data_IF_082781658015
#
_entry.id   IF_082781658015
#
_cell.length_a   1.000
_cell.length_b   1.000
_cell.length_c   1.000
_cell.angle_alpha   90.00
_cell.angle_beta   90.00
_cell.angle_gamma   90.00
#
_symmetry.space_group_name_H-M   'P 1'
#
loop_
_entity.id
_entity.type
_entity.pdbx_description
1 polymer ?
#
# COMPACT_ATOMS: atom_id res chain seq x y z
N UNK A 1 -19.15 -12.65 -0.53
CA UNK A 1 -17.77 -10.97 -0.46
C UNK A 1 -17.98 -10.52 -0.03
N UNK A 2 -17.30 -9.95 0.69
CA UNK A 2 -17.37 -9.32 2.03
C UNK A 2 -17.85 -7.72 2.40
N UNK A 3 -18.78 -7.50 2.45
CA UNK A 3 -19.34 -6.28 2.52
C UNK A 3 -18.79 -5.45 3.32
N UNK A 4 -18.39 -4.16 2.67
CA UNK A 4 -17.69 -2.43 3.97
C UNK A 4 -19.55 -2.74 4.48
N UNK A 5 -18.57 -2.54 5.88
CA UNK A 5 -19.59 -1.45 7.16
C UNK A 5 -20.07 -0.54 6.75
N UNK A 6 -21.00 0.58 7.06
CA UNK A 6 -20.94 1.56 6.77
C UNK A 6 -20.45 2.71 7.10
N UNK A 7 -19.28 2.34 8.13
CA UNK A 7 -18.14 2.93 8.43
C UNK A 7 -16.89 3.34 7.15
N UNK A 8 -16.56 1.92 6.87
CA UNK A 8 -15.74 1.66 5.88
C UNK A 8 -16.26 1.75 4.68
N UNK A 9 -17.58 2.22 4.19
CA UNK A 9 -18.02 2.21 2.92
C UNK A 9 -17.94 3.98 2.94
N UNK A 10 -18.18 4.73 4.34
CA UNK A 10 -17.98 6.10 4.22
C UNK A 10 -16.24 6.65 4.21
N UNK A 11 -15.43 5.80 4.82
CA UNK A 11 -13.65 6.10 4.77
C UNK A 11 -13.74 5.73 3.17
N UNK A 12 -13.78 4.77 2.28
CA UNK A 12 -13.99 4.22 1.01
C UNK A 12 -14.55 5.40 0.33
N UNK A 13 -15.62 6.12 0.30
CA UNK A 13 -16.21 7.03 -0.29
C UNK A 13 -15.31 8.79 -0.18
N UNK A 14 -14.71 8.60 1.57
CA UNK A 14 -13.65 9.65 1.02
C UNK A 14 -12.35 9.98 0.74
N UNK A 15 -11.82 8.57 0.85
CA UNK A 15 -10.77 8.08 -0.61
C UNK A 15 -10.60 8.25 -1.69
N UNK A 16 -12.06 8.33 -2.59
CA UNK A 16 -12.38 8.91 -3.74
C UNK A 16 -12.66 10.41 -4.36
N UNK A 17 -12.40 10.44 -5.08
CA UNK A 17 -13.07 12.07 -6.08
C UNK A 17 -14.72 12.24 -6.18
N UNK A 18 -15.14 13.38 -6.47
CA UNK A 18 -16.59 13.19 -6.87
C UNK A 18 -17.13 12.61 -7.85
N UNK A 19 -16.35 12.06 -8.41
CA UNK A 19 -16.89 10.85 -9.83
C UNK A 19 -16.83 9.23 -8.79
N UNK A 20 -16.35 8.67 -8.00
CA UNK A 20 -15.97 7.78 -7.35
C UNK A 20 -14.90 7.26 -7.64
N UNK A 21 -13.72 7.77 -8.55
CA UNK A 21 -12.43 7.57 -8.98
C UNK A 21 -11.19 7.53 -7.82
N UNK A 22 -10.26 6.66 -7.40
CA UNK A 22 -9.57 6.76 -6.40
C UNK A 22 -8.10 7.66 -7.19
N UNK A 23 -8.25 8.92 -6.71
CA UNK A 23 -6.94 9.36 -7.06
C UNK A 23 -6.42 10.16 -5.55
N UNK A 24 -4.80 9.01 -5.38
CA UNK A 24 -4.53 9.02 -4.28
C UNK A 24 -2.88 9.38 -4.82
N UNK A 25 -2.23 10.23 -3.60
CA UNK A 25 -0.76 10.35 -3.99
C UNK A 25 -0.57 9.72 -2.53
N UNK A 26 0.34 8.64 -2.95
CA UNK A 26 1.03 7.68 -2.10
C UNK A 26 2.59 8.32 -2.25
N UNK A 27 3.29 8.23 -0.45
CA UNK A 27 3.77 9.33 -0.04
C UNK A 27 4.60 8.50 0.85
N UNK A 28 4.46 6.96 1.11
CA UNK A 28 4.88 6.51 2.88
C UNK A 28 5.99 5.69 2.58
N UNK A 29 6.55 5.93 1.24
CA UNK A 29 8.12 5.60 1.15
C UNK A 29 8.93 6.05 1.60
N UNK A 30 9.79 5.25 2.22
CA UNK A 30 11.25 6.04 3.70
C UNK A 30 12.31 5.78 2.74
N UNK A 31 12.55 4.42 2.50
CA UNK A 31 13.63 3.77 2.14
C UNK A 31 14.31 4.63 0.69
N UNK A 32 13.02 4.05 -0.33
CA UNK A 32 12.72 4.64 -1.71
C UNK A 32 13.09 6.40 -1.75
N UNK A 33 12.50 7.24 -0.76
CA UNK A 33 12.51 8.50 -0.83
C UNK A 33 13.77 8.61 -0.41
N UNK A 34 14.14 8.31 0.17
CA UNK A 34 16.07 8.28 0.56
C UNK A 34 16.35 7.98 -0.78
N UNK A 35 16.50 7.12 -1.11
CA UNK A 35 17.10 6.91 -2.68
C UNK A 35 17.13 7.87 -3.75
N UNK A 36 15.49 8.61 -4.20
CA UNK A 36 15.37 9.59 -4.87
C UNK A 36 16.30 10.88 -4.30
N UNK A 37 16.07 11.25 -3.08
CA UNK A 37 16.59 12.13 -2.68
C UNK A 37 18.61 12.40 -2.54
N UNK A 38 18.78 11.08 -3.18
CA UNK A 38 20.42 10.94 -3.01
C UNK A 38 20.68 9.81 -3.54
N UNK A 39 21.82 9.99 -4.40
CA UNK A 39 22.11 8.60 -5.28
C UNK A 39 23.32 7.94 -4.49
N UNK A 40 24.18 8.54 -3.48
CA UNK A 40 25.26 8.14 -2.50
C UNK A 40 24.71 7.86 -1.45
N UNK A 41 25.10 6.51 -1.12
CA UNK A 41 24.81 5.64 0.52
C UNK A 41 24.86 6.48 1.64
N UNK A 42 26.08 7.13 1.37
CA UNK A 42 26.43 8.16 2.90
C UNK A 42 25.99 9.27 2.64
N UNK A 43 25.55 9.64 1.86
CA UNK A 43 24.55 11.03 1.89
C UNK A 43 23.03 10.71 1.98
N UNK A 44 22.51 9.78 1.79
CA UNK A 44 21.30 8.68 2.27
C UNK A 44 21.04 8.34 3.21
N UNK A 45 22.45 8.16 4.37
CA UNK A 45 22.35 8.29 5.70
C UNK A 45 22.16 9.32 5.99
N UNK A 46 22.64 10.15 6.02
CA UNK A 46 22.17 11.52 6.28
C UNK A 46 20.69 12.31 6.45
N UNK A 47 20.37 11.89 5.94
CA UNK A 47 18.52 12.08 5.13
C UNK A 47 17.59 11.63 6.34
N UNK A 48 17.45 12.02 7.40
CA UNK A 48 16.81 11.96 8.52
C UNK A 48 15.03 11.42 8.36
N UNK A 49 14.81 11.23 9.73
CA UNK A 49 13.06 11.30 9.38
C UNK A 49 12.26 12.20 9.69
N UNK A 50 12.57 13.49 10.48
CA UNK A 50 12.14 14.74 10.09
C UNK A 50 12.80 15.36 8.82
N UNK A 51 13.85 15.10 8.36
CA UNK A 51 13.97 16.17 6.49
C UNK A 51 12.77 14.96 5.68
N UNK A 52 12.51 14.30 5.82
CA UNK A 52 11.78 12.74 5.11
C UNK A 52 10.10 13.76 5.62
N UNK A 53 9.83 14.04 7.04
CA UNK A 53 8.71 14.38 7.42
C UNK A 53 8.22 16.13 6.62
N UNK A 54 9.08 16.46 6.50
CA UNK A 54 9.10 18.07 6.01
C UNK A 54 9.07 17.71 4.26
N UNK A 55 9.21 16.89 4.00
CA UNK A 55 9.38 16.29 2.30
C UNK A 55 7.55 16.21 2.18
N UNK A 56 7.50 15.26 3.24
CA UNK A 56 5.96 14.62 2.83
C UNK A 56 5.44 15.87 3.42
N UNK A 57 5.65 16.65 4.44
CA UNK A 57 4.19 17.75 4.83
C UNK A 57 4.28 18.85 3.22
N UNK A 58 5.79 18.67 2.61
CA UNK A 58 5.16 19.87 1.29
C UNK A 58 4.06 19.37 0.35
N UNK A 59 4.57 17.57 0.05
CA UNK A 59 4.08 17.01 -0.85
C UNK A 59 2.50 17.15 -0.50
N UNK A 60 2.20 16.77 0.82
CA UNK A 60 0.92 16.95 1.33
C UNK A 60 0.32 18.73 0.72
N UNK A 61 1.17 19.39 1.14
CA UNK A 61 0.47 21.37 1.18
C UNK A 61 0.45 21.13 -0.59
N UNK A 62 1.01 20.71 -1.02
CA UNK A 62 1.31 21.46 -3.03
C UNK A 62 0.69 20.02 -3.92
N UNK A 63 0.48 19.29 -3.57
CA UNK A 63 0.09 18.09 -4.61
C UNK A 63 -0.91 17.42 -4.15
N UNK A 64 -0.91 16.89 -2.81
CA UNK A 64 -1.76 16.09 -2.49
C UNK A 64 -3.49 16.68 -2.21
N UNK A 65 -3.30 18.15 -2.13
CA UNK A 65 -4.23 18.73 -2.09
C UNK A 65 -5.29 19.54 -2.92
N UNK A 66 -4.54 18.55 -4.60
CA UNK A 66 -5.28 18.19 -5.83
C UNK A 66 -6.05 16.96 -5.72
N UNK A 67 -5.39 16.03 -4.75
CA UNK A 67 -5.93 14.79 -4.93
C UNK A 67 -6.98 14.22 -3.60
N UNK A 68 -7.88 13.62 -4.04
CA UNK A 68 -8.77 12.98 -3.16
C UNK A 68 -8.17 11.96 -1.52
N UNK A 69 -7.26 11.79 -1.91
CA UNK A 69 -6.55 11.11 -0.92
C UNK A 69 -4.89 11.32 -0.52
N UNK A 70 -4.21 11.39 0.73
CA UNK A 70 -2.83 10.95 0.67
C UNK A 70 -2.70 9.85 1.09
N UNK A 71 -1.67 9.00 1.18
CA UNK A 71 -1.20 7.70 1.48
C UNK A 71 0.13 8.11 2.13
N UNK A 72 0.36 8.23 3.96
CA UNK A 72 1.82 8.83 4.61
C UNK A 72 2.33 7.58 5.51
N UNK A 73 3.17 8.15 6.33
CA UNK A 73 3.34 6.27 7.08
C UNK A 73 3.16 7.42 8.37
N UNK A 74 3.93 6.54 9.39
CA UNK A 74 3.33 6.85 10.94
C UNK A 74 4.58 7.47 11.43
N UNK A 75 5.96 6.99 10.82
CA UNK A 75 7.06 7.31 11.94
C UNK A 75 8.02 8.80 11.33
N UNK A 76 7.41 9.50 10.59
CA UNK A 76 7.97 10.27 9.55
C UNK A 76 6.82 11.63 8.87
N UNK A 77 5.97 10.83 8.99
CA UNK A 77 4.80 12.42 9.04
C UNK A 77 3.37 12.23 9.54
N UNK A 78 2.94 11.13 10.08
CA UNK A 78 1.76 11.58 11.26
C UNK A 78 2.33 11.41 12.30
N UNK A 79 1.88 12.72 13.77
CA UNK A 79 0.94 13.27 13.81
C UNK A 79 1.31 14.57 13.02
N UNK A 80 2.31 14.80 12.43
CA UNK A 80 2.96 16.24 12.79
C UNK A 80 2.03 16.75 11.05
N UNK A 81 1.73 16.14 10.24
CA UNK A 81 0.88 16.82 9.35
C UNK A 81 -0.32 16.80 9.52
N UNK A 82 -0.80 16.32 10.64
CA UNK A 82 -2.75 16.46 10.91
C UNK A 82 -2.19 17.60 12.00
N UNK A 83 -1.45 17.34 13.25
CA UNK A 83 -1.29 18.62 14.05
C UNK A 83 -1.02 20.06 13.68
N UNK A 84 -0.13 20.14 13.07
CA UNK A 84 -0.05 21.39 11.90
C UNK A 84 -0.38 21.71 10.91
N UNK A 85 -1.81 21.12 10.76
CA UNK A 85 -2.83 21.73 10.00
C UNK A 85 -2.19 21.80 8.29
N UNK A 86 -1.75 21.04 8.25
CA UNK A 86 -0.52 20.64 6.70
C UNK A 86 -1.92 19.65 5.84
N UNK A 87 -2.35 18.70 6.00
CA UNK A 87 -3.59 17.90 5.63
C UNK A 87 -4.49 19.08 5.17
N UNK A 88 -4.93 18.82 4.38
CA UNK A 88 -6.37 19.94 4.06
C UNK A 88 -7.59 19.01 4.11
N UNK A 89 -8.61 19.97 4.16
CA UNK A 89 -9.92 19.36 4.90
C UNK A 89 -10.71 17.91 4.09
N UNK A 90 -10.27 18.59 2.94
CA UNK A 90 -10.82 17.78 2.19
C UNK A 90 -10.23 16.35 1.42
N UNK A 91 -8.80 16.05 1.80
CA UNK A 91 -8.07 15.43 1.55
C UNK A 91 -8.08 14.55 2.10
N UNK A 92 -8.85 13.22 2.16
CA UNK A 92 -8.59 12.09 3.13
C UNK A 92 -6.89 11.20 3.17
N UNK A 93 -6.93 10.54 4.66
CA UNK A 93 -5.40 10.36 4.88
C UNK A 93 -5.56 8.58 5.01
N UNK A 94 -4.97 8.20 4.15
CA UNK A 94 -4.33 6.92 4.55
C UNK A 94 -2.98 6.72 5.38
N UNK A 95 -2.63 5.99 6.33
CA UNK A 95 -1.35 5.46 6.88
C UNK A 95 -0.82 4.02 6.59
N UNK A 96 0.10 4.20 6.12
CA UNK A 96 0.55 3.18 5.89
C UNK A 96 0.97 1.99 7.28
N UNK A 97 1.04 0.76 7.19
CA UNK A 97 1.15 -0.24 7.92
C UNK A 97 2.44 -0.53 8.18
N UNK A 98 3.28 -0.75 6.99
CA UNK A 98 3.79 -1.86 6.67
C UNK A 98 5.36 -1.15 7.23
N UNK A 99 6.56 -2.15 7.83
CA UNK A 99 8.04 -1.45 8.06
C UNK A 99 8.41 -1.38 6.60
N UNK A 100 9.20 -0.30 6.21
CA UNK A 100 10.29 -0.01 4.69
C UNK A 100 11.00 -1.58 4.91
N UNK A 101 11.48 -1.97 3.57
CA UNK A 101 11.80 -3.54 3.77
C UNK A 101 11.16 -4.36 4.38
N UNK A 102 12.21 -5.39 4.28
CA UNK A 102 12.04 -6.85 4.68
C UNK A 102 12.77 -7.65 5.15
N UNK A 103 12.36 -8.35 5.64
CA UNK A 103 13.16 -9.90 6.48
C UNK A 103 13.85 -10.72 5.55
N UNK A 104 14.70 -11.37 5.07
CA UNK A 104 14.50 -13.19 4.72
C UNK A 104 15.03 -14.19 4.85
N UNK A 105 13.87 -15.47 4.68
CA UNK A 105 13.86 -16.46 5.51
C UNK A 105 15.13 -17.03 4.89
N UNK A 106 15.36 -18.23 5.64
CA UNK A 106 16.45 -19.38 5.03
C UNK A 106 16.14 -19.94 3.71
N UNK A 107 14.91 -19.51 3.36
CA UNK A 107 14.93 -19.93 1.85
C UNK A 107 14.77 -19.40 1.07
N UNK A 108 15.35 -17.64 1.44
CA UNK A 108 15.67 -16.42 0.45
C UNK A 108 14.14 -15.66 0.16
N UNK A 109 13.04 -16.10 0.97
CA UNK A 109 11.46 -15.53 0.47
C UNK A 109 11.55 -14.32 1.47
N UNK A 110 10.97 -13.10 0.81
CA UNK A 110 10.74 -12.09 1.82
C UNK A 110 9.61 -12.37 2.47
N UNK A 111 10.20 -11.62 4.09
CA UNK A 111 8.67 -11.53 5.08
C UNK A 111 9.14 -10.18 5.29
N UNK A 112 7.73 -9.86 5.28
CA UNK A 112 6.87 -8.30 5.49
C UNK A 112 6.92 -7.94 6.79
N UNK A 113 7.53 -6.60 7.17
CA UNK A 113 7.22 -6.32 8.69
C UNK A 113 6.37 -5.39 8.61
N UNK A 114 5.46 -5.09 10.28
CA UNK A 114 4.63 -3.99 10.40
C UNK A 114 5.50 -2.53 11.07
N UNK A 115 5.20 -1.79 10.52
CA UNK A 115 5.78 -0.65 11.51
C UNK A 115 5.73 -0.76 13.05
N UNK A 116 6.42 -0.34 13.95
CA UNK A 116 6.23 -0.33 15.09
C UNK A 116 5.26 0.09 15.73
N UNK A 117 4.06 -0.48 16.44
CA UNK A 117 3.02 -0.25 17.44
C UNK A 117 2.15 0.01 16.08
N UNK A 118 2.33 0.26 15.18
CA UNK A 118 0.54 0.10 14.38
C UNK A 118 -0.47 -1.01 14.49
N UNK A 119 -1.75 -0.25 14.63
CA UNK A 119 -2.96 -1.52 14.60
C UNK A 119 -3.98 -0.57 14.25
N UNK A 120 -5.21 -0.79 13.81
CA UNK A 120 -5.90 -0.27 13.47
C UNK A 120 -6.67 0.94 14.18
N UNK A 121 -6.44 0.45 15.98
CA UNK A 121 -7.09 1.80 16.50
C UNK A 121 -6.27 3.05 16.74
N UNK A 122 -4.59 2.33 16.54
CA UNK A 122 -3.46 3.94 15.98
C UNK A 122 -4.08 4.59 15.17
N UNK A 123 -4.33 3.86 13.91
CA UNK A 123 -4.34 4.52 12.37
C UNK A 123 -5.94 5.54 13.15
N UNK A 124 -6.33 5.41 13.57
CA UNK A 124 -7.81 5.99 14.03
C UNK A 124 -7.20 6.87 15.19
N UNK A 125 -6.49 6.62 16.04
CA UNK A 125 -5.77 8.18 16.77
C UNK A 125 -4.93 9.28 16.55
N UNK A 126 -4.31 8.35 15.03
CA UNK A 126 -3.75 9.64 14.23
C UNK A 126 -4.48 10.16 13.34
N UNK A 127 -5.65 10.15 13.30
CA UNK A 127 -6.44 10.99 12.35
C UNK A 127 -7.02 10.49 11.45
N UNK A 128 -6.08 9.08 11.15
CA UNK A 128 -6.13 8.36 9.75
C UNK A 128 -7.85 8.21 9.16
N UNK A 129 -8.28 8.34 8.23
CA UNK A 129 -9.33 7.92 7.40
C UNK A 129 -9.47 6.41 7.23
N UNK A 130 -8.39 5.95 6.61
CA UNK A 130 -8.21 4.27 7.15
C UNK A 130 -6.66 3.78 6.93
N UNK A 131 -6.28 2.88 7.27
CA UNK A 131 -4.93 2.18 6.86
C UNK A 131 -4.54 1.59 5.50
N UNK A 132 -3.32 1.59 5.15
CA UNK A 132 -2.96 0.41 4.13
C UNK A 132 -1.61 -0.62 4.99
N UNK A 133 -2.16 -2.25 4.04
CA UNK A 133 -0.69 -2.86 4.52
C UNK A 133 -0.30 -3.32 3.03
N UNK A 134 0.83 -3.46 2.80
CA UNK A 134 2.16 -3.93 1.49
C UNK A 134 2.57 -5.15 2.13
N UNK A 135 2.43 -5.92 1.81
CA UNK A 135 2.79 -7.39 1.65
C UNK A 135 3.74 -8.05 0.16
N UNK A 136 4.76 -8.88 0.56
CA UNK A 136 5.44 -9.95 -0.51
C UNK A 136 4.56 -10.77 -1.07
N UNK A 137 4.50 -11.30 -2.23
CA UNK A 137 3.63 -12.48 -2.62
C UNK A 137 4.32 -12.99 -3.79
N UNK A 138 4.29 -14.29 -3.58
CA UNK A 138 4.73 -15.25 -5.01
C UNK A 138 3.61 -16.69 -4.86
N UNK A 139 3.00 -16.36 -5.75
CA UNK A 139 1.55 -17.51 -5.82
C UNK A 139 2.44 -18.66 -6.40
N UNK A 140 3.27 -19.09 -7.47
CA UNK A 140 4.21 -19.78 -7.74
C UNK A 140 5.19 -20.62 -6.71
N UNK A 141 4.83 -20.10 -5.30
CA UNK A 141 5.72 -20.62 -4.02
C UNK A 141 5.27 -20.33 -2.99
N UNK A 142 4.13 -21.42 -2.92
CA UNK A 142 3.18 -21.25 -1.39
C UNK A 142 3.67 -20.85 -0.14
N UNK A 143 4.66 -21.68 -0.06
CA UNK A 143 5.65 -21.59 1.40
C UNK A 143 6.37 -20.11 1.63
N UNK A 144 6.75 -19.31 0.13
CA UNK A 144 6.64 -17.81 0.42
C UNK A 144 5.62 -16.80 1.10
N UNK A 145 4.55 -17.11 1.34
CA UNK A 145 3.69 -16.49 1.58
C UNK A 145 2.80 -17.12 3.13
N UNK A 146 2.99 -18.04 3.29
CA UNK A 146 2.40 -18.41 4.46
C UNK A 146 2.20 -17.38 5.69
N UNK A 147 3.85 -16.56 6.13
CA UNK A 147 4.21 -15.64 6.97
C UNK A 147 3.37 -13.99 6.16
N UNK A 148 3.47 -13.68 5.50
CA UNK A 148 3.19 -12.86 4.53
C UNK A 148 1.08 -12.43 4.42
N UNK A 149 0.97 -14.11 4.22
CA UNK A 149 -0.20 -14.22 4.02
C UNK A 149 -1.60 -14.32 5.76
N UNK A 150 -0.46 -14.53 6.87
CA UNK A 150 -0.86 -14.60 8.11
C UNK A 150 -1.12 -12.68 8.77
N UNK A 151 0.24 -12.10 8.03
CA UNK A 151 -0.10 -10.87 8.39
C UNK A 151 -1.19 -9.98 7.60
N UNK A 152 -1.09 -10.43 6.45
CA UNK A 152 -2.54 -9.76 5.82
C UNK A 152 -4.10 -10.29 6.98
N UNK A 153 -4.09 -11.50 7.15
CA UNK A 153 -5.26 -11.96 8.12
C UNK A 153 -5.11 -10.96 8.78
N UNK A 154 -4.42 -11.00 10.29
CA UNK A 154 -3.92 -10.18 11.16
C UNK A 154 -4.42 -8.63 11.23
N UNK A 155 -4.03 -7.95 9.86
CA UNK A 155 -4.80 -6.26 9.57
C UNK A 155 -6.32 -6.66 9.43
N UNK A 156 -6.36 -7.30 8.26
CA UNK A 156 -7.87 -7.36 8.36
C UNK A 156 -8.71 -7.59 9.63
N UNK A 157 -8.43 -8.49 10.02
CA UNK A 157 -9.31 -8.79 11.45
C UNK A 157 -9.19 -7.27 12.13
N UNK A 158 -7.89 -7.13 12.79
CA UNK A 158 -7.49 -5.88 13.54
C UNK A 158 -8.44 -4.70 12.65
N UNK A 159 -8.34 -4.11 11.91
CA UNK A 159 -9.41 -3.44 11.09
C UNK A 159 -10.70 -3.24 11.08
N UNK A 160 -10.84 -4.82 10.79
CA UNK A 160 -12.59 -5.13 10.68
C UNK A 160 -13.19 -4.54 12.68
N UNK A 161 -12.36 -5.10 13.48
CA UNK A 161 -12.75 -4.91 14.75
C UNK A 161 -12.78 -3.50 14.83
N UNK A 162 -12.15 -2.56 14.49
CA UNK A 162 -12.44 -1.01 14.74
C UNK A 162 -13.49 -0.61 13.78
N UNK A 163 -14.04 -1.54 12.47
CA UNK A 163 -14.90 -0.82 11.38
C UNK A 163 -14.14 0.44 10.96
N UNK A 164 -12.62 0.33 10.33
CA UNK A 164 -11.66 0.89 9.71
C UNK A 164 -11.64 0.67 8.47
N UNK A 165 -11.63 1.59 7.68
CA UNK A 165 -11.06 1.15 6.06
C UNK A 165 -9.34 0.59 6.11
N UNK A 166 -9.59 -0.62 5.13
CA UNK A 166 -8.16 -1.20 5.13
C UNK A 166 -7.94 -0.95 3.91
N UNK A 167 -6.90 -0.71 2.78
CA UNK A 167 -6.47 -0.94 1.41
C UNK A 167 -5.54 -1.76 1.86
N UNK A 168 -5.57 -2.80 0.85
CA UNK A 168 -4.63 -3.97 1.27
C UNK A 168 -4.11 -4.29 -0.79
N UNK A 169 -2.34 -3.66 -0.27
CA UNK A 169 -1.49 -3.73 -0.88
C UNK A 169 -0.82 -5.21 -1.24
N UNK A 170 -0.32 -5.59 -2.16
CA UNK A 170 0.84 -6.65 -2.57
C UNK A 170 1.46 -6.12 -3.54
N UNK A 171 3.03 -6.67 -3.41
CA UNK A 171 4.00 -6.76 -4.44
C UNK A 171 4.33 -8.12 -4.67
N UNK A 172 4.89 -8.26 -6.43
CA UNK A 172 5.81 -9.31 -6.61
C UNK A 172 7.38 -9.05 -6.25
N UNK A 173 8.21 -10.29 -6.60
CA UNK A 173 9.33 -9.96 -7.04
C UNK A 173 10.39 -11.31 -7.73
N UNK A 174 10.76 -10.80 -8.21
CA UNK A 174 12.47 -12.10 -8.84
C UNK A 174 12.70 -12.40 -7.83
N UNK A 175 12.40 -13.39 -7.54
CA UNK A 175 13.15 -14.56 -6.74
C UNK A 175 14.91 -14.92 -7.18
N UNK A 176 15.72 -15.26 -5.56
CA UNK A 176 17.02 -15.78 -6.00
C UNK A 176 16.91 -16.98 -7.39
N UNK A 177 18.03 -17.20 -8.27
CA UNK A 177 18.17 -17.72 -9.56
C UNK A 177 17.14 -17.58 -10.74
N UNK A 178 15.98 -16.91 -9.85
CA UNK A 178 15.21 -16.86 -11.87
C UNK A 178 15.53 -15.32 -12.40
N UNK A 179 15.49 -15.51 -13.91
CA UNK A 179 15.86 -14.50 -14.80
C UNK A 179 15.13 -13.37 -14.62
N UNK A 180 15.03 -12.36 -15.23
CA UNK A 180 14.68 -11.02 -15.07
C UNK A 180 13.36 -11.61 -15.95
N UNK A 181 13.86 -12.45 -17.14
CA UNK A 181 12.37 -12.74 -18.19
C UNK A 181 11.45 -13.31 -18.05
N UNK A 182 12.06 -14.29 -17.11
CA UNK A 182 11.10 -15.69 -16.63
C UNK A 182 10.03 -14.89 -15.63
N UNK A 183 11.13 -14.14 -14.70
CA UNK A 183 9.67 -13.36 -13.95
C UNK A 183 9.15 -12.25 -14.54
N UNK A 184 9.14 -11.45 -15.48
CA UNK A 184 8.35 -10.81 -16.16
C UNK A 184 7.40 -11.31 -16.78
N UNK A 185 7.53 -12.67 -17.60
CA UNK A 185 6.84 -13.40 -17.88
C UNK A 185 5.68 -13.95 -16.92
N UNK A 186 6.14 -13.99 -15.77
CA UNK A 186 4.81 -14.40 -15.02
C UNK A 186 4.10 -13.03 -14.23
N UNK A 187 4.46 -11.62 -14.06
CA UNK A 187 3.67 -10.99 -13.61
C UNK A 187 1.95 -10.75 -14.28
N UNK A 188 1.55 -11.27 -14.87
CA UNK A 188 0.10 -11.10 -15.40
C UNK A 188 -0.13 -11.86 -13.90
N UNK A 189 0.18 -13.14 -13.96
CA UNK A 189 -0.12 -14.01 -13.25
C UNK A 189 0.13 -14.18 -11.92
N UNK A 190 1.01 -13.62 -11.75
CA UNK A 190 1.25 -13.67 -9.99
C UNK A 190 0.36 -12.32 -9.92
N UNK A 191 0.11 -11.56 -10.47
CA UNK A 191 -1.08 -10.37 -10.36
C UNK A 191 -2.47 -10.88 -9.95
N UNK A 192 -2.40 -11.68 -10.86
CA UNK A 192 -4.18 -12.51 -10.72
C UNK A 192 -3.96 -13.21 -9.65
N UNK A 193 -3.20 -14.24 -9.23
CA UNK A 193 -3.03 -15.02 -8.00
C UNK A 193 -2.71 -14.26 -7.10
N UNK A 194 -2.20 -13.30 -6.61
CA UNK A 194 -1.79 -12.44 -5.73
C UNK A 194 -3.24 -11.69 -5.11
N UNK A 195 -4.50 -11.52 -5.88
CA UNK A 195 -5.35 -10.76 -6.03
C UNK A 195 -6.57 -11.76 -4.82
N UNK A 196 -6.48 -13.28 -5.62
CA UNK A 196 -7.26 -13.98 -5.63
C UNK A 196 -6.83 -14.14 -3.99
N UNK A 197 -5.60 -14.19 -3.57
CA UNK A 197 -5.19 -14.55 -2.59
C UNK A 197 -5.50 -13.51 -1.23
N UNK A 198 -5.67 -11.93 -1.98
CA UNK A 198 -5.90 -10.82 -1.19
C UNK A 198 -7.44 -10.94 -0.67
N UNK A 199 -8.02 -11.21 -1.86
CA UNK A 199 -9.83 -11.71 -1.87
C UNK A 199 -10.03 -12.43 -0.95
N UNK A 200 -9.41 -13.74 -0.92
CA UNK A 200 -9.51 -14.95 0.28
C UNK A 200 -9.42 -14.65 1.31
N UNK A 201 -8.39 -13.90 2.39
CA UNK A 201 -7.98 -13.09 3.19
C UNK A 201 -8.76 -12.02 3.50
N UNK A 202 -10.40 -11.48 2.38
CA UNK A 202 -11.35 -10.92 3.63
C UNK A 202 -10.45 -9.26 2.28
N UNK A 203 -9.88 -8.56 1.97
CA UNK A 203 -9.93 -7.46 1.44
C UNK A 203 -10.95 -6.99 0.53
N UNK A 204 -11.18 -5.34 1.16
CA UNK A 204 -12.27 -4.81 0.63
C UNK A 204 -12.13 -3.49 -0.09
N UNK A 205 -10.85 -3.53 -0.32
CA UNK A 205 -10.25 -2.35 -1.30
C UNK A 205 -8.74 -2.87 -1.38
N UNK A 206 -8.29 -3.31 -2.97
CA UNK A 206 -6.91 -3.58 -3.62
C UNK A 206 -6.15 -2.68 -3.59
N UNK A 207 -5.17 -2.21 -3.79
CA UNK A 207 -4.23 -1.70 -4.64
C UNK A 207 -3.02 -2.55 -5.16
N UNK A 208 -3.17 -2.58 -6.47
CA UNK A 208 -2.49 -3.88 -6.96
C UNK A 208 -1.14 -3.31 -8.35
N UNK A 209 -0.33 -3.75 -8.40
CA UNK A 209 0.61 -4.01 -9.63
C UNK A 209 0.05 -4.20 -10.28
N UNK A 210 0.43 -3.39 -11.61
CA UNK A 210 -0.12 -2.92 -13.25
C UNK A 210 0.06 -4.72 -13.92
N UNK A 211 -0.95 -5.69 -14.15
CA UNK A 211 -0.67 -6.82 -14.90
C UNK A 211 -0.07 -6.94 -15.85
N UNK A 212 -0.10 -6.19 -17.06
CA UNK A 212 0.86 -5.81 -18.18
C UNK A 212 -0.13 -5.56 -18.90
N UNK A 213 -1.27 -5.80 -19.34
CA UNK A 213 -2.15 -5.82 -20.01
C UNK A 213 -3.92 -5.82 -19.84
N UNK A 214 -4.74 -5.57 -21.10
CA UNK A 214 -5.59 -5.23 -20.73
C UNK A 214 -6.88 -6.16 -20.37
N UNK A 215 -6.73 -7.43 -20.78
CA UNK A 215 -7.16 -8.67 -20.64
C UNK A 215 -6.97 -9.50 -19.14
N UNK A 216 -5.69 -9.19 -18.67
CA UNK A 216 -5.22 -9.30 -17.24
C UNK A 216 -6.47 -8.28 -16.28
N UNK A 217 -5.68 -6.83 -16.65
CA UNK A 217 -7.28 -6.05 -15.70
C UNK A 217 -8.22 -6.80 -15.74
N UNK A 218 -9.10 -6.82 -16.94
CA UNK A 218 -10.45 -7.68 -17.26
C UNK A 218 -10.66 -9.04 -16.52
N UNK A 219 -9.72 -9.43 -16.15
CA UNK A 219 -9.82 -11.16 -15.15
C UNK A 219 -10.09 -10.87 -13.97
N UNK A 220 -9.19 -9.91 -13.29
CA UNK A 220 -8.80 -9.60 -12.30
C UNK A 220 -10.19 -8.18 -11.74
N UNK A 221 -10.69 -7.22 -12.84
CA UNK A 221 -11.92 -7.06 -12.15
C UNK A 221 -13.09 -8.14 -12.46
N UNK A 222 -13.58 -9.14 -13.05
CA UNK A 222 -14.33 -10.06 -12.56
C UNK A 222 -14.20 -10.84 -12.16
N UNK A 223 -13.06 -11.35 -11.26
CA UNK A 223 -12.38 -11.77 -10.10
C UNK A 223 -12.70 -11.01 -8.77
N UNK A 224 -12.43 -9.75 -9.02
CA UNK A 224 -12.91 -8.87 -7.46
C UNK A 224 -14.22 -8.26 -7.76
N UNK A 225 -14.94 -8.58 -8.54
CA UNK A 225 -16.35 -8.57 -8.38
C UNK A 225 -17.18 -6.88 -8.09
N UNK A 226 -17.20 -6.61 -6.92
CA UNK A 226 -17.78 -5.35 -5.92
C UNK A 226 -16.93 -5.09 -5.37
N UNK A 227 -15.25 -5.50 -5.58
CA UNK A 227 -14.09 -5.03 -4.29
C UNK A 227 -13.58 -3.97 -5.26
N UNK A 228 -13.35 -2.84 -4.81
CA UNK A 228 -12.87 -2.13 -5.71
C UNK A 228 -11.53 -1.75 -5.43
N UNK A 229 -10.53 -1.73 -6.93
CA UNK A 229 -9.37 -1.84 -6.89
C UNK A 229 -8.41 -0.73 -8.16
N UNK A 230 -7.59 -0.45 -7.44
CA UNK A 230 -6.34 0.94 -7.83
C UNK A 230 -5.39 0.35 -8.49
N UNK A 231 -4.50 0.85 -9.37
CA UNK A 231 -3.54 0.55 -9.94
C UNK A 231 -2.47 1.12 -9.23
N UNK A 232 -0.87 0.69 -8.90
CA UNK A 232 -0.22 1.52 -8.73
C UNK A 232 1.48 1.72 -9.43
N UNK A 233 1.80 2.94 -9.55
CA UNK A 233 3.08 3.20 -10.49
C UNK A 233 4.29 2.48 -10.18
N UNK A 234 4.27 1.94 -9.04
CA UNK A 234 5.82 1.24 -8.85
C UNK A 234 7.07 1.76 -9.52
N UNK A 235 7.24 3.19 -9.56
CA UNK A 235 8.21 4.34 -9.97
C UNK A 235 8.68 3.73 -11.70
N UNK A 236 7.84 3.35 -12.20
CA UNK A 236 7.93 2.56 -13.60
C UNK A 236 7.22 3.25 -14.22
N UNK A 237 7.78 4.02 -15.58
CA UNK A 237 7.10 4.35 -17.02
C UNK A 237 6.33 3.46 -17.49
N UNK A 238 4.91 3.64 -17.44
CA UNK A 238 4.37 3.38 -18.43
C UNK A 238 3.90 4.19 -19.35
N UNK A 239 4.22 3.66 -20.67
CA UNK A 239 3.82 3.97 -22.15
C UNK A 239 2.58 3.84 -22.19
N UNK A 240 1.79 5.13 -22.38
CA UNK A 240 0.40 5.67 -22.12
C UNK A 240 0.47 6.11 -24.09
#
# INVERSE_FOLDING_TARGET
MTKMTTAELRGYQQICGQDGAIMAIACDQRGGMRTLLAADPAEQAKITNDMLGDTKSDITRYLASQASCVLLDPLCAVPRVVDEGVLNRDTALLIGLDASGFDVSPAGYRLSRLAPGISARRVRELGGTGGKIMVYLRADRPEANEHNVAILRQCIADFAQEDLLLVVEFLTYQLEGESIEDYTAKIPWLVEEGTRISLECGAKVLKLPYPGTPEACARISSMAGEVPWAVLSAGVNHAT
#
